data_IF_729997125667
#
_entry.id   IF_729997125667
#
_cell.length_a   1.000
_cell.length_b   1.000
_cell.length_c   1.000
_cell.angle_alpha   90.00
_cell.angle_beta   90.00
_cell.angle_gamma   90.00
#
_symmetry.space_group_name_H-M   'P 1'
#
loop_
_entity.id
_entity.type
_entity.pdbx_description
1 polymer ?
#
# COMPACT_ATOMS: atom_id res chain seq x y z
N UNK A 1 7.71 -5.58 16.85
CA UNK A 1 6.51 -5.22 15.89
C UNK A 1 6.70 -4.06 14.95
N UNK A 2 6.82 -4.34 13.91
CA UNK A 2 6.55 -3.28 13.20
C UNK A 2 5.86 -3.12 12.70
N UNK A 3 5.15 -1.80 12.65
CA UNK A 3 3.69 -1.66 12.39
C UNK A 3 3.29 -1.66 10.52
N UNK A 4 2.60 -2.72 10.20
CA UNK A 4 2.50 -2.39 8.88
C UNK A 4 1.25 -1.69 8.91
N UNK A 5 1.34 -0.62 7.26
CA UNK A 5 0.25 0.39 6.89
C UNK A 5 0.04 0.08 5.40
N UNK A 6 -1.50 -0.19 5.43
CA UNK A 6 -1.88 -0.61 4.13
C UNK A 6 -1.97 0.40 3.33
N UNK A 7 -1.94 0.49 1.97
CA UNK A 7 -2.59 2.14 1.49
C UNK A 7 -3.19 1.81 0.14
N UNK A 8 -4.36 2.30 0.09
CA UNK A 8 -5.47 1.93 -0.90
C UNK A 8 -5.14 3.32 -1.47
N UNK A 9 -5.28 3.01 -2.76
CA UNK A 9 -5.16 4.59 -3.99
C UNK A 9 -4.99 3.92 -5.14
N UNK A 10 -5.84 4.94 -6.25
CA UNK A 10 -5.21 4.57 -7.67
C UNK A 10 -3.73 4.33 -8.11
N UNK A 11 -3.40 3.94 -8.89
CA UNK A 11 -2.54 3.26 -9.39
C UNK A 11 -2.44 3.80 -11.28
N UNK A 12 -1.14 3.64 -11.42
CA UNK A 12 -0.46 4.34 -12.63
C UNK A 12 -1.03 5.65 -13.26
N UNK A 13 -1.17 6.09 -14.38
CA UNK A 13 -1.80 6.91 -14.88
C UNK A 13 -3.21 7.70 -14.83
N UNK A 14 -3.92 7.66 -14.52
CA UNK A 14 -5.20 8.38 -14.45
C UNK A 14 -5.36 10.10 -14.82
N UNK A 15 -6.31 10.73 -15.36
CA UNK A 15 -6.72 11.90 -15.74
C UNK A 15 -5.31 12.70 -15.88
N UNK A 16 -4.07 12.27 -15.94
CA UNK A 16 -2.75 13.00 -16.41
C UNK A 16 -2.25 13.19 -15.20
N UNK A 17 -3.08 12.22 -14.09
CA UNK A 17 -1.69 12.35 -12.44
C UNK A 17 -1.05 10.91 -12.80
N UNK A 18 0.37 10.96 -12.63
CA UNK A 18 0.46 9.73 -12.32
C UNK A 18 0.97 9.48 -10.69
N UNK A 19 -0.25 8.20 -10.07
CA UNK A 19 0.02 7.62 -8.81
C UNK A 19 0.82 6.98 -8.54
N UNK A 20 1.68 6.81 -9.23
CA UNK A 20 2.88 5.56 -8.93
C UNK A 20 3.89 6.60 -8.73
N UNK A 21 4.01 7.73 -8.65
CA UNK A 21 4.83 8.67 -8.67
C UNK A 21 4.50 9.59 -7.38
N UNK A 22 3.40 9.69 -7.03
CA UNK A 22 2.69 10.12 -5.63
C UNK A 22 3.23 9.26 -4.62
N UNK A 23 2.96 7.67 -5.28
CA UNK A 23 3.06 6.31 -4.18
C UNK A 23 4.82 6.57 -3.61
N UNK A 24 5.50 6.99 -4.59
CA UNK A 24 6.91 5.79 -4.53
C UNK A 24 8.09 7.44 -3.78
N UNK A 25 7.51 8.42 -4.50
CA UNK A 25 8.07 9.79 -4.16
C UNK A 25 7.51 10.48 -2.96
N UNK A 26 6.37 10.44 -2.41
CA UNK A 26 5.55 10.96 -1.46
C UNK A 26 5.55 10.03 0.09
N UNK A 27 4.15 8.86 -0.26
CA UNK A 27 3.51 8.09 0.32
C UNK A 27 4.83 7.33 1.03
N UNK A 28 5.28 6.22 0.15
CA UNK A 28 5.98 5.33 0.65
C UNK A 28 7.11 6.09 1.70
N UNK A 29 8.11 7.12 0.64
CA UNK A 29 8.96 7.83 1.79
C UNK A 29 9.05 8.05 3.34
N UNK A 30 7.39 9.02 3.51
CA UNK A 30 6.78 9.03 4.73
C UNK A 30 6.52 7.99 5.66
N UNK A 31 6.19 7.45 5.49
CA UNK A 31 5.66 6.06 6.11
C UNK A 31 6.63 4.93 6.51
N UNK A 32 8.06 5.44 5.33
CA UNK A 32 9.24 4.73 5.85
C UNK A 32 10.18 5.75 7.20
N UNK A 33 9.91 6.81 6.81
CA UNK A 33 10.30 7.73 8.02
C UNK A 33 9.69 7.46 9.48
N UNK A 34 8.43 7.04 9.45
CA UNK A 34 7.38 7.08 10.73
C UNK A 34 8.23 5.57 10.91
N UNK A 35 8.87 4.76 10.25
CA UNK A 35 9.08 3.59 10.93
C UNK A 35 8.44 2.68 10.50
N UNK A 36 7.11 2.55 9.79
CA UNK A 36 5.98 1.79 9.40
C UNK A 36 6.76 1.21 7.87
N UNK A 37 6.13 -0.33 7.75
CA UNK A 37 6.68 -0.87 6.26
C UNK A 37 4.91 -0.90 5.41
N UNK A 38 5.43 -0.13 4.53
CA UNK A 38 4.16 0.58 3.57
C UNK A 38 3.67 -0.91 2.87
N UNK A 39 2.69 -0.97 2.52
CA UNK A 39 2.25 -2.30 1.81
C UNK A 39 1.40 -1.51 0.71
N UNK A 40 1.57 -1.31 -0.71
CA UNK A 40 0.06 -1.01 -1.74
C UNK A 40 -0.54 -2.23 -2.08
N UNK A 41 -1.90 -1.92 -2.60
CA UNK A 41 -2.64 -2.97 -3.16
C UNK A 41 -2.25 -3.55 -4.43
N UNK A 42 -1.08 -3.05 -5.27
CA UNK A 42 -1.11 -3.58 -6.49
C UNK A 42 0.26 -4.30 -6.74
N UNK A 43 1.32 -3.73 -5.39
CA UNK A 43 2.17 -4.73 -5.14
C UNK A 43 2.08 -5.93 -4.95
N UNK A 44 1.04 -6.73 -4.91
CA UNK A 44 0.78 -8.02 -4.03
C UNK A 44 0.85 -8.70 -6.14
N UNK A 45 1.22 -9.64 -6.24
CA UNK A 45 1.44 -10.46 -7.69
C UNK A 45 0.93 -11.88 -7.29
N UNK A 46 0.77 -12.20 -6.28
CA UNK A 46 -0.05 -13.64 -6.15
C UNK A 46 -1.08 -13.91 -6.58
N UNK A 47 -0.69 -14.78 -7.39
CA UNK A 47 -2.32 -15.61 -7.89
C UNK A 47 -3.33 -15.98 -6.64
N UNK A 48 -3.86 -15.54 -6.16
CA UNK A 48 -4.72 -15.74 -5.17
C UNK A 48 -5.74 -14.78 -4.42
N UNK A 49 -7.24 -14.83 -4.02
CA UNK A 49 -7.86 -13.58 -3.99
C UNK A 49 -7.63 -12.63 -2.82
N UNK A 50 -6.48 -12.04 -3.59
CA UNK A 50 -6.45 -10.22 -2.98
C UNK A 50 -7.12 -9.89 -2.21
N UNK A 51 -8.42 -9.88 -2.18
CA UNK A 51 -9.98 -9.80 -0.37
C UNK A 51 -9.66 -10.09 0.58
N UNK A 52 -8.76 -11.36 0.19
CA UNK A 52 -9.06 -12.37 2.04
C UNK A 52 -8.27 -12.31 2.88
N UNK A 53 -6.90 -12.07 2.31
CA UNK A 53 -5.53 -11.82 2.85
C UNK A 53 -5.44 -10.21 3.00
N UNK A 54 -5.84 -9.61 2.68
CA UNK A 54 -5.56 -7.77 2.96
C UNK A 54 -6.59 -7.49 4.06
N UNK A 55 -7.89 -8.29 3.90
CA UNK A 55 -8.89 -8.32 5.23
C UNK A 55 -8.28 -8.72 6.28
N UNK A 56 -7.74 -9.72 6.06
CA UNK A 56 -7.09 -10.02 7.48
C UNK A 56 -6.18 -9.63 8.21
N UNK A 57 -5.46 -9.02 7.12
CA UNK A 57 -4.15 -7.98 7.64
C UNK A 57 -4.93 -6.76 8.60
N UNK A 58 -6.04 -6.28 7.63
CA UNK A 58 -6.54 -5.16 7.99
C UNK A 58 -7.59 -5.99 9.40
N UNK A 59 -8.46 -6.73 9.92
CA UNK A 59 -8.99 -7.25 11.06
C UNK A 59 -7.16 -7.61 12.37
N UNK A 60 -6.19 -7.43 11.54
CA UNK A 60 -4.66 -7.77 12.50
C UNK A 60 -4.03 -6.67 12.70
N UNK A 61 -4.56 -5.71 12.17
CA UNK A 61 -3.61 -4.55 12.87
C UNK A 61 -4.04 -4.12 13.77
N UNK A 62 -4.35 -4.16 15.38
CA UNK A 62 -4.83 -3.73 16.47
C UNK A 62 -3.27 -3.62 17.30
#
# INVERSE_FOLDING_TARGET
MRQHVFVVMPFGKKEGIDFNAVYLDLIKPALLQAAVAPFRADEEILPGDIRADMFQELLMAV
#
